data_IF_567641971019
#
_entry.id   IF_567641971019
#
_cell.length_a   1.000
_cell.length_b   1.000
_cell.length_c   1.000
_cell.angle_alpha   90.00
_cell.angle_beta   90.00
_cell.angle_gamma   90.00
#
_symmetry.space_group_name_H-M   'P 1'
#
loop_
_entity.id
_entity.type
_entity.pdbx_description
1 polymer ?
#
# COMPACT_ATOMS: atom_id res chain seq x y z
N UNK A 1 -3.94 0.92 -9.39
CA UNK A 1 -5.08 -0.16 -9.11
C UNK A 1 -3.97 -1.41 -8.32
N UNK A 2 -4.42 -1.79 -7.09
CA UNK A 2 -3.90 -2.98 -6.56
C UNK A 2 -4.97 -4.07 -6.49
N UNK A 3 -4.06 -5.15 -6.67
CA UNK A 3 -4.47 -6.48 -6.74
C UNK A 3 -4.47 -7.26 -5.64
N UNK A 4 -5.42 -7.72 -4.96
CA UNK A 4 -5.15 -8.52 -3.42
C UNK A 4 -4.75 -9.82 -3.83
N UNK A 5 -4.55 -10.88 -3.06
CA UNK A 5 -4.45 -12.32 -2.60
C UNK A 5 -5.76 -12.50 -2.17
N UNK A 6 -6.38 -13.63 -1.94
CA UNK A 6 -7.79 -13.59 -1.23
C UNK A 6 -8.00 -13.29 0.37
N UNK A 7 -6.82 -13.26 1.19
CA UNK A 7 -7.03 -12.66 2.58
C UNK A 7 -5.97 -11.29 2.35
N UNK A 8 -6.68 -10.08 1.56
CA UNK A 8 -6.69 -8.63 1.81
C UNK A 8 -5.27 -8.35 1.60
N UNK A 9 -4.49 -8.70 1.27
CA UNK A 9 -3.36 -8.79 0.93
C UNK A 9 -2.41 -8.04 -0.29
N UNK A 10 -2.20 -6.87 -0.36
CA UNK A 10 -2.28 -6.63 -2.02
C UNK A 10 -0.72 -7.42 -2.41
N UNK A 11 -0.81 -7.92 -3.66
CA UNK A 11 -0.37 -8.52 -4.47
C UNK A 11 0.55 -8.06 -5.72
N UNK A 12 0.14 -7.04 -6.25
CA UNK A 12 0.90 -5.98 -7.48
C UNK A 12 0.17 -4.63 -7.17
N UNK A 13 0.42 -3.88 -7.55
CA UNK A 13 0.40 -2.59 -8.03
C UNK A 13 0.53 -1.77 -8.68
N UNK A 14 0.09 -1.10 -9.42
CA UNK A 14 0.85 0.01 -10.82
C UNK A 14 0.94 1.15 -10.53
N UNK A 15 2.50 1.44 -10.71
CA UNK A 15 3.08 3.17 -10.62
C UNK A 15 2.95 3.87 -11.69
N UNK A 16 1.86 4.18 -12.30
CA UNK A 16 1.90 5.12 -13.75
C UNK A 16 1.55 3.83 -14.87
N UNK A 17 2.69 3.53 -15.86
CA UNK A 17 2.19 2.41 -16.45
C UNK A 17 3.01 1.21 -15.92
N UNK A 18 3.90 0.65 -15.33
CA UNK A 18 4.73 0.35 -14.89
C UNK A 18 4.08 -0.47 -13.28
N UNK A 19 4.00 -1.87 -13.42
CA UNK A 19 3.66 -2.99 -12.90
C UNK A 19 5.11 -3.33 -11.83
N UNK A 20 4.60 -3.84 -10.49
CA UNK A 20 5.22 -4.19 -9.46
C UNK A 20 4.49 -5.34 -9.05
N UNK A 21 5.08 -6.28 -8.60
CA UNK A 21 4.69 -7.36 -8.01
C UNK A 21 5.49 -7.38 -6.29
N UNK A 22 4.22 -7.39 -5.83
CA UNK A 22 4.69 -7.63 -4.71
C UNK A 22 5.31 -8.83 -3.87
N UNK A 23 6.41 -9.07 -3.62
CA UNK A 23 7.34 -10.20 -2.74
C UNK A 23 7.14 -10.08 -1.74
N UNK A 24 6.97 -9.74 -0.96
CA UNK A 24 6.99 -9.57 0.82
C UNK A 24 6.35 -8.28 1.17
N UNK A 25 5.52 -8.69 2.40
CA UNK A 25 5.05 -7.62 3.06
C UNK A 25 5.90 -7.25 4.10
N UNK A 26 6.56 -6.09 4.15
CA UNK A 26 7.61 -6.05 5.55
C UNK A 26 6.98 -5.68 7.12
N UNK A 27 5.82 -4.80 6.41
CA UNK A 27 4.99 -4.31 7.70
C UNK A 27 3.70 -3.68 7.25
N UNK A 28 2.99 -3.45 8.35
CA UNK A 28 1.52 -3.07 8.16
C UNK A 28 1.23 -1.90 9.45
N UNK A 29 0.72 -1.57 9.38
CA UNK A 29 -0.13 -0.21 10.37
C UNK A 29 -1.17 0.17 10.10
N UNK A 30 -1.75 1.07 10.55
CA UNK A 30 -2.44 2.06 10.88
C UNK A 30 -1.84 3.33 11.06
N UNK A 31 -2.35 4.47 10.33
CA UNK A 31 -2.49 5.88 10.38
C UNK A 31 -3.35 6.44 10.69
N UNK A 32 -3.81 6.60 12.42
CA UNK A 32 -4.69 7.42 12.39
C UNK A 32 -4.50 9.29 12.25
N UNK A 33 -4.76 9.36 11.26
CA UNK A 33 -4.29 11.33 10.86
C UNK A 33 -5.09 12.05 11.95
N UNK A 34 -6.05 12.94 11.26
CA UNK A 34 -6.84 14.23 12.15
C UNK A 34 -7.74 13.10 12.08
N UNK A 35 -7.76 11.78 13.21
CA UNK A 35 -9.20 10.87 13.19
C UNK A 35 -10.40 12.27 14.32
N UNK A 36 -9.68 12.71 15.23
CA UNK A 36 -10.38 13.67 15.67
C UNK A 36 -11.26 15.05 15.03
N UNK A 37 -10.89 15.03 13.80
CA UNK A 37 -11.45 15.74 12.75
C UNK A 37 -12.39 15.18 11.84
N UNK A 38 -12.50 14.01 11.97
CA UNK A 38 -13.34 12.79 10.69
C UNK A 38 -12.87 12.33 9.49
N UNK A 39 -11.38 12.78 9.86
CA UNK A 39 -10.74 11.75 8.48
C UNK A 39 -10.83 10.57 8.82
N UNK A 40 -11.33 9.36 8.12
CA UNK A 40 -10.78 8.38 7.57
C UNK A 40 -9.94 7.27 8.34
N UNK A 41 -9.28 6.24 9.09
CA UNK A 41 -8.37 6.06 9.34
C UNK A 41 -7.67 5.56 7.71
N UNK A 42 -6.48 5.34 7.56
CA UNK A 42 -5.62 4.70 7.08
C UNK A 42 -4.73 3.66 7.28
N UNK A 43 -4.76 2.56 6.23
CA UNK A 43 -4.05 1.50 6.35
C UNK A 43 -3.02 1.63 5.58
N UNK A 44 -1.50 1.82 6.03
CA UNK A 44 -0.51 1.81 5.56
C UNK A 44 0.25 0.47 5.62
N UNK A 45 0.86 -0.05 3.94
CA UNK A 45 1.47 -1.53 3.78
C UNK A 45 2.79 -0.98 3.19
N UNK A 46 3.71 -1.34 4.05
CA UNK A 46 5.11 -1.79 3.21
C UNK A 46 5.38 -2.61 2.85
N UNK A 47 5.83 -2.94 1.26
CA UNK A 47 5.95 -3.66 0.52
C UNK A 47 7.11 -3.48 -0.35
N UNK A 48 7.89 -4.64 -0.63
CA UNK A 48 8.75 -5.12 -1.43
C UNK A 48 8.88 -5.86 -2.30
N UNK A 49 9.52 -5.45 -3.39
CA UNK A 49 8.79 -5.76 -4.89
C UNK A 49 10.00 -6.22 -5.66
N UNK A 50 9.40 -7.10 -6.87
CA UNK A 50 9.95 -7.88 -7.54
C UNK A 50 11.58 -6.92 -8.38
N UNK A 51 11.15 -5.73 -8.53
CA UNK A 51 12.28 -5.17 -8.65
C UNK A 51 13.35 -4.51 -7.99
N UNK A 52 13.19 -5.14 -6.61
CA UNK A 52 14.33 -4.87 -5.69
C UNK A 52 14.01 -3.63 -4.99
N UNK A 53 12.58 -2.27 -5.05
CA UNK A 53 12.36 -1.39 -4.39
C UNK A 53 11.23 -1.37 -3.35
N UNK A 54 11.53 -0.58 -2.32
CA UNK A 54 10.14 -0.81 -1.17
C UNK A 54 9.37 0.52 -1.37
N UNK A 55 8.15 0.15 -1.10
CA UNK A 55 6.64 0.85 -1.26
C UNK A 55 6.17 0.97 -0.28
N UNK A 56 5.62 2.24 0.20
CA UNK A 56 4.69 2.20 1.22
C UNK A 56 3.03 2.74 0.00
N UNK A 57 2.18 1.53 0.25
CA UNK A 57 1.16 1.40 -0.22
C UNK A 57 0.26 2.15 1.04
N UNK A 58 -0.82 3.24 0.70
CA UNK A 58 -1.84 3.15 1.21
C UNK A 58 -3.14 2.90 1.11
N UNK A 59 -4.29 2.67 2.36
CA UNK A 59 -5.38 1.92 1.94
C UNK A 59 -6.41 3.37 2.68
N UNK A 60 -7.65 3.71 2.27
CA UNK A 60 -8.14 4.57 2.82
C UNK A 60 -9.68 3.81 2.27
N UNK A 61 -10.58 3.01 3.07
CA UNK A 61 -11.49 1.84 2.73
C UNK A 61 -11.38 0.74 1.61
N UNK A 62 -11.90 1.19 0.60
CA UNK A 62 -11.33 0.28 -0.24
C UNK A 62 -10.69 1.21 -1.38
N UNK A 63 -10.09 2.30 -1.19
CA UNK A 63 -9.14 2.86 -2.49
C UNK A 63 -7.60 2.59 -2.02
N UNK A 64 -6.90 2.56 -3.06
CA UNK A 64 -5.42 2.17 -2.82
C UNK A 64 -4.54 3.55 -3.58
N UNK A 65 -3.75 3.66 -3.01
CA UNK A 65 -2.79 4.88 -3.13
C UNK A 65 -1.10 4.26 -3.19
N UNK A 66 -0.20 4.79 -3.82
CA UNK A 66 0.99 4.85 -3.95
C UNK A 66 1.63 6.15 -2.89
N UNK A 67 1.80 5.68 -1.30
CA UNK A 67 1.61 6.87 -0.61
C UNK A 67 3.66 7.39 -0.41
N UNK A 68 4.36 6.20 -0.43
CA UNK A 68 6.07 6.29 -0.40
C UNK A 68 6.42 5.97 -1.22
N UNK A 69 7.93 5.90 -2.05
CA UNK A 69 8.50 5.06 -2.70
C UNK A 69 9.79 5.15 -1.92
N UNK A 70 10.98 4.40 -1.58
CA UNK A 70 12.14 4.29 -1.27
C UNK A 70 12.91 3.74 -2.54
N UNK A 71 13.82 4.81 -2.35
CA UNK A 71 15.14 4.77 -3.33
C UNK A 71 16.60 3.98 -2.37
#
# INVERSE_FOLDING_TARGET
>A
MVLSQGDDTPASFLDGSEKHKITEVVDCWRESGEWWNGEPPRQIWRVFTDKNGFFDLEQVGDAWSIYRVWD
#
